data_IF_379517906455
#
_entry.id   IF_379517906455
#
_cell.length_a   1.000
_cell.length_b   1.000
_cell.length_c   1.000
_cell.angle_alpha   90.00
_cell.angle_beta   90.00
_cell.angle_gamma   90.00
#
_symmetry.space_group_name_H-M   'P 1'
#
loop_
_entity.id
_entity.type
_entity.pdbx_description
1 polymer ?
#
# COMPACT_ATOMS: atom_id res chain seq x y z
N UNK A 1 -13.10 65.83 12.87
CA UNK A 1 -12.83 64.92 14.53
C UNK A 1 -13.78 64.37 14.91
N UNK A 2 -13.84 63.14 14.59
CA UNK A 2 -13.18 61.98 15.49
C UNK A 2 -13.95 62.25 17.03
N UNK A 3 -15.24 61.46 17.70
CA UNK A 3 -14.91 60.53 18.55
C UNK A 3 -15.60 59.53 18.40
N UNK A 4 -15.24 58.24 18.31
CA UNK A 4 -16.00 57.03 18.93
C UNK A 4 -15.34 57.05 20.46
N UNK A 5 -16.50 56.32 20.94
CA UNK A 5 -16.39 55.00 22.25
C UNK A 5 -17.32 54.42 22.63
N UNK A 6 -17.72 53.79 22.59
CA UNK A 6 -17.91 52.56 23.05
C UNK A 6 -18.63 51.74 24.01
N UNK A 7 -19.30 51.03 24.30
CA UNK A 7 -19.04 49.11 24.36
C UNK A 7 -20.15 48.96 24.34
N UNK A 8 -20.68 47.28 23.61
CA UNK A 8 -21.29 46.22 24.70
C UNK A 8 -20.66 44.96 23.70
N UNK A 9 -19.94 44.69 24.07
CA UNK A 9 -19.37 43.09 24.32
C UNK A 9 -20.49 42.28 23.93
N UNK A 10 -20.95 41.76 22.99
CA UNK A 10 -21.25 40.48 22.81
C UNK A 10 -20.37 38.91 22.31
N UNK A 11 -20.09 38.14 23.09
CA UNK A 11 -18.73 37.33 22.25
C UNK A 11 -19.17 36.13 21.87
N UNK A 12 -18.97 36.20 20.15
CA UNK A 12 -18.85 35.29 19.07
C UNK A 12 -18.19 34.13 19.58
N UNK A 13 -19.04 32.84 19.99
CA UNK A 13 -19.26 31.49 20.33
C UNK A 13 -17.89 31.09 18.92
N UNK A 14 -16.94 30.99 18.46
CA UNK A 14 -16.46 30.36 17.26
C UNK A 14 -16.57 28.92 17.83
N UNK A 15 -17.82 28.18 16.96
CA UNK A 15 -17.91 26.89 16.94
C UNK A 15 -16.36 26.41 15.90
N UNK A 16 -14.96 26.03 16.54
CA UNK A 16 -14.42 24.95 15.71
C UNK A 16 -15.39 24.15 15.38
N UNK A 17 -15.39 23.84 14.12
CA UNK A 17 -15.39 22.43 13.56
C UNK A 17 -14.37 21.69 13.31
N UNK A 18 -14.09 20.98 14.41
CA UNK A 18 -13.54 19.93 14.30
C UNK A 18 -13.50 19.19 13.01
N UNK A 19 -12.45 18.86 11.85
CA UNK A 19 -12.67 18.49 10.76
C UNK A 19 -12.42 17.50 11.04
N UNK A 20 -14.07 16.96 10.26
CA UNK A 20 -14.55 15.51 10.28
C UNK A 20 -13.53 14.81 9.53
N UNK A 21 -13.11 13.46 10.14
CA UNK A 21 -12.31 13.09 9.40
C UNK A 21 -12.67 12.30 8.51
N UNK A 22 -11.80 12.25 7.17
CA UNK A 22 -11.96 11.37 6.37
C UNK A 22 -12.43 10.29 6.62
N UNK A 23 -13.42 9.81 7.14
CA UNK A 23 -14.09 8.56 6.81
C UNK A 23 -13.91 8.25 5.29
N UNK A 24 -12.86 7.17 5.07
CA UNK A 24 -12.64 6.39 4.06
C UNK A 24 -14.32 6.24 3.55
N UNK A 25 -14.61 6.36 2.71
CA UNK A 25 -15.81 6.50 2.18
C UNK A 25 -16.39 4.64 2.03
N UNK A 26 -16.67 4.22 2.66
CA UNK A 26 -17.45 3.01 2.56
C UNK A 26 -17.80 2.49 1.07
N UNK A 27 -17.01 1.85 0.48
CA UNK A 27 -17.48 1.90 -1.56
C UNK A 27 -18.36 0.65 -0.99
N UNK A 28 -19.49 0.73 -0.54
CA UNK A 28 -20.36 -0.48 -0.46
C UNK A 28 -21.21 -0.14 -1.83
N UNK A 29 -21.14 -1.38 -3.17
CA UNK A 29 -21.95 -1.41 -4.28
C UNK A 29 -21.82 -0.24 -5.45
N UNK A 30 -20.00 -0.24 -5.69
CA UNK A 30 -19.16 0.28 -6.94
C UNK A 30 -19.49 -0.42 -8.09
N UNK A 31 -20.44 -0.07 -9.17
CA UNK A 31 -20.30 -1.00 -10.54
C UNK A 31 -19.12 -1.34 -10.82
N UNK A 32 -17.75 0.24 -10.93
CA UNK A 32 -16.93 -0.11 -11.34
C UNK A 32 -15.72 -0.79 -10.32
N UNK A 33 -16.23 -1.21 -9.50
CA UNK A 33 -14.86 -1.88 -8.75
C UNK A 33 -15.41 -3.54 -8.61
N UNK A 34 -17.10 -3.82 -8.78
CA UNK A 34 -17.47 -5.19 -9.28
C UNK A 34 -17.09 -5.56 -10.54
N UNK A 35 -16.76 -4.64 -11.64
CA UNK A 35 -16.62 -5.21 -12.66
C UNK A 35 -14.61 -5.66 -12.68
N UNK A 36 -14.17 -4.52 -11.95
CA UNK A 36 -13.19 -4.50 -12.02
C UNK A 36 -12.70 -5.87 -10.93
N UNK A 37 -13.62 -6.27 -10.29
CA UNK A 37 -13.07 -7.75 -9.19
C UNK A 37 -13.90 -8.95 -10.03
N UNK A 38 -14.33 -8.39 -10.92
CA UNK A 38 -14.75 -9.57 -11.85
C UNK A 38 -13.74 -9.91 -12.83
N UNK A 39 -13.58 -8.65 -13.63
CA UNK A 39 -12.54 -9.16 -14.71
C UNK A 39 -10.82 -9.60 -13.96
N UNK A 40 -10.78 -9.33 -12.91
CA UNK A 40 -9.66 -9.82 -12.39
C UNK A 40 -9.69 -10.92 -11.37
N UNK A 41 -10.74 -11.46 -11.79
CA UNK A 41 -11.23 -13.17 -10.33
C UNK A 41 -10.68 -12.57 -8.83
N UNK A 42 -10.96 -11.30 -8.77
CA UNK A 42 -11.11 -11.11 -6.97
C UNK A 42 -11.65 -12.04 -5.96
N UNK A 43 -11.73 -12.61 -5.24
CA UNK A 43 -12.70 -12.87 -3.93
C UNK A 43 -13.77 -12.03 -3.39
N UNK A 44 -14.68 -12.34 -3.33
CA UNK A 44 -15.33 -11.51 -2.44
C UNK A 44 -15.06 -11.42 -0.88
N UNK A 45 -14.29 -12.18 -0.79
CA UNK A 45 -14.34 -12.28 1.02
C UNK A 45 -12.85 -13.16 1.04
N UNK A 46 -12.15 -11.67 1.54
CA UNK A 46 -10.06 -12.13 1.98
C UNK A 46 -10.16 -11.46 3.26
N UNK A 47 -8.50 -12.40 3.50
CA UNK A 47 -8.35 -11.67 4.83
C UNK A 47 -7.28 -10.78 4.29
N UNK A 48 -7.07 -9.90 4.75
CA UNK A 48 -5.91 -8.77 4.31
C UNK A 48 -5.29 -8.06 5.38
N UNK A 49 -4.12 -7.68 4.77
CA UNK A 49 -2.95 -6.72 6.10
C UNK A 49 -2.39 -5.83 5.33
N UNK A 50 -2.11 -4.38 5.75
CA UNK A 50 -1.53 -3.21 5.10
C UNK A 50 -0.42 -2.69 6.23
N UNK A 51 0.15 -2.24 5.07
CA UNK A 51 1.88 -1.91 5.98
C UNK A 51 2.71 -1.33 5.33
N UNK A 52 4.11 -1.24 5.19
CA UNK A 52 5.09 -0.85 4.69
C UNK A 52 5.89 -1.95 4.48
N UNK A 53 6.84 -2.27 3.16
CA UNK A 53 8.31 -2.91 3.58
C UNK A 53 9.12 -2.08 2.33
N UNK A 54 10.17 -2.66 2.52
CA UNK A 54 11.66 -2.41 1.91
C UNK A 54 12.03 -3.10 0.79
N UNK A 55 12.21 -2.76 -0.16
CA UNK A 55 12.76 -3.81 -1.22
C UNK A 55 14.13 -3.23 -1.67
N UNK A 56 15.59 -3.66 -2.34
CA UNK A 56 16.24 -3.42 -3.04
C UNK A 56 16.52 -3.94 -4.33
N UNK A 57 16.90 -3.42 -5.14
CA UNK A 57 17.27 -3.16 -6.29
C UNK A 57 18.25 -3.29 -7.06
N UNK A 58 18.47 -3.90 -8.01
CA UNK A 58 19.90 -4.49 -8.28
C UNK A 58 20.10 -4.53 -9.52
N UNK A 59 21.09 -4.25 -10.46
CA UNK A 59 21.59 -4.89 -11.81
C UNK A 59 21.39 -6.50 -12.35
N UNK A 60 21.67 -6.98 -11.46
CA UNK A 60 22.04 -8.60 -11.60
C UNK A 60 21.60 -9.18 -10.10
N UNK A 61 21.35 -10.51 -10.49
CA UNK A 61 21.20 -11.70 -9.44
C UNK A 61 21.75 -11.72 -8.21
N UNK A 62 22.83 -11.67 -8.56
CA UNK A 62 24.40 -11.01 -8.02
C UNK A 62 23.96 -10.58 -6.33
N UNK A 63 23.76 -9.38 -6.43
CA UNK A 63 23.21 -8.39 -6.20
C UNK A 63 24.03 -7.27 -5.45
N UNK A 64 24.97 -6.73 -6.20
CA UNK A 64 26.20 -6.56 -5.90
C UNK A 64 26.11 -5.02 -6.20
N UNK A 65 25.33 -4.62 -7.63
CA UNK A 65 25.22 -3.21 -7.77
C UNK A 65 23.79 -2.87 -7.69
N UNK A 66 23.76 -1.42 -7.36
CA UNK A 66 22.34 -1.18 -7.43
C UNK A 66 21.63 -0.37 -8.30
N UNK A 67 20.49 -1.10 -9.02
CA UNK A 67 19.98 -0.35 -9.92
C UNK A 67 18.89 0.54 -9.53
N UNK A 68 19.54 1.83 -9.60
CA UNK A 68 19.38 3.28 -9.39
C UNK A 68 18.16 3.58 -10.22
N UNK A 69 18.23 3.61 -11.42
CA UNK A 69 17.30 4.23 -12.09
C UNK A 69 15.81 3.32 -12.15
N UNK A 70 16.19 1.51 -12.54
CA UNK A 70 14.91 0.73 -12.33
C UNK A 70 14.15 1.06 -11.07
N UNK A 71 14.84 0.81 -9.91
CA UNK A 71 14.07 1.61 -8.77
C UNK A 71 13.10 2.57 -8.84
N UNK A 72 14.19 3.38 -9.41
CA UNK A 72 13.40 4.98 -9.83
C UNK A 72 11.99 5.15 -10.46
N UNK A 73 12.35 3.73 -11.66
CA UNK A 73 11.37 3.98 -12.66
C UNK A 73 9.54 3.28 -11.95
N UNK A 74 10.16 2.00 -11.08
CA UNK A 74 8.77 1.51 -10.96
C UNK A 74 8.42 2.54 -9.16
N UNK A 75 9.30 2.71 -8.43
CA UNK A 75 8.69 3.82 -7.47
C UNK A 75 7.53 5.07 -8.28
N UNK A 76 8.52 5.60 -9.46
CA UNK A 76 7.63 6.66 -10.24
C UNK A 76 5.85 5.81 -10.58
N UNK A 77 6.25 4.73 -11.13
CA UNK A 77 5.04 3.86 -11.92
C UNK A 77 4.03 3.58 -10.52
N UNK A 78 4.26 3.25 -9.37
CA UNK A 78 3.83 3.19 -8.37
C UNK A 78 3.01 4.25 -7.79
N UNK A 79 3.44 5.68 -7.67
CA UNK A 79 3.14 6.32 -7.25
C UNK A 79 2.22 7.40 -8.36
N UNK A 80 2.01 6.98 -9.46
CA UNK A 80 1.45 7.74 -10.27
C UNK A 80 0.19 6.60 -11.06
N UNK A 81 0.51 4.77 -11.06
CA UNK A 81 -0.58 4.08 -11.82
C UNK A 81 -1.32 3.68 -10.66
N UNK A 82 -0.27 2.97 -9.62
CA UNK A 82 -0.38 2.09 -8.15
C UNK A 82 0.38 0.76 -8.99
N UNK A 83 0.23 -0.07 -8.27
CA UNK A 83 0.36 -1.48 -8.51
C UNK A 83 -0.21 -2.69 -8.33
N UNK A 84 -1.48 -3.10 -9.05
CA UNK A 84 -2.49 -4.12 -8.21
C UNK A 84 -1.69 -5.83 -9.34
N UNK A 85 -1.30 -6.61 -8.21
CA UNK A 85 -0.80 -8.04 -8.83
C UNK A 85 -1.80 -9.19 -8.29
N UNK A 86 -2.71 -10.54 -9.26
CA UNK A 86 -3.40 -10.98 -8.73
C UNK A 86 -2.32 -12.32 -8.50
N UNK A 87 -1.50 -12.41 -9.00
CA UNK A 87 -0.45 -13.70 -7.95
C UNK A 87 0.48 -13.31 -7.83
N UNK A 88 0.65 -12.12 -6.46
CA UNK A 88 1.95 -11.58 -5.80
C UNK A 88 2.70 -12.77 -5.31
N UNK A 89 3.60 -12.47 -5.76
CA UNK A 89 4.95 -13.95 -4.90
C UNK A 89 4.52 -15.11 -4.56
N UNK A 90 3.91 -15.72 -5.44
CA UNK A 90 3.70 -17.20 -5.71
C UNK A 90 4.72 -17.82 -5.14
N UNK A 91 5.88 -17.36 -5.63
CA UNK A 91 7.69 -18.13 -4.88
C UNK A 91 7.14 -18.73 -3.66
N UNK A 92 6.91 -17.50 -2.68
CA UNK A 92 6.94 -17.67 -1.33
C UNK A 92 5.54 -17.99 -1.18
N UNK A 93 4.20 -17.15 -1.92
CA UNK A 93 3.12 -17.70 -0.52
C UNK A 93 2.32 -18.76 -1.01
N UNK A 94 2.55 -19.16 -2.63
CA UNK A 94 1.56 -20.20 -3.46
C UNK A 94 0.58 -18.52 -3.80
N UNK A 95 -0.31 -19.68 -4.80
CA UNK A 95 -1.23 -18.67 -5.61
C UNK A 95 -2.45 -17.93 -4.65
N UNK A 96 -2.87 -16.83 -5.72
CA UNK A 96 -4.32 -16.33 -5.39
C UNK A 96 -4.01 -15.40 -4.10
N UNK A 97 -2.71 -14.73 -3.59
CA UNK A 97 -2.25 -13.59 -3.19
C UNK A 97 -2.28 -12.46 -3.91
N UNK A 98 -3.21 -12.00 -3.64
CA UNK A 98 -3.91 -10.43 -4.73
C UNK A 98 -3.11 -9.08 -3.70
N UNK A 99 -1.55 -8.10 -4.56
CA UNK A 99 -1.29 -7.15 -3.70
C UNK A 99 -1.65 -5.90 -4.23
N UNK A 100 -2.10 -4.71 -3.41
CA UNK A 100 -1.97 -3.66 -4.27
C UNK A 100 -1.21 -2.29 -3.27
N UNK A 101 -0.01 -2.60 -4.06
CA UNK A 101 0.76 -0.92 -3.82
C UNK A 101 0.45 0.14 -4.39
N UNK A 102 0.25 1.33 -3.43
CA UNK A 102 -0.36 2.56 -3.59
C UNK A 102 0.58 3.95 -3.07
N UNK A 103 2.10 3.99 -2.83
CA UNK A 103 2.66 4.94 -2.60
C UNK A 103 4.20 4.06 -2.46
N UNK A 104 5.16 4.88 -2.75
CA UNK A 104 6.60 4.48 -2.96
C UNK A 104 7.71 5.85 -2.72
N UNK A 105 8.10 5.53 -1.87
CA UNK A 105 9.30 6.53 -1.33
C UNK A 105 10.60 5.85 -1.87
N UNK A 106 11.62 6.70 -2.44
CA UNK A 106 13.17 6.21 -1.78
C UNK A 106 13.52 6.55 -0.61
N UNK A 107 14.66 5.44 -0.13
CA UNK A 107 14.71 5.41 1.35
C UNK A 107 16.36 5.58 1.07
N UNK A 108 16.91 4.99 0.24
CA UNK A 108 18.83 5.10 0.03
C UNK A 108 18.95 5.00 -1.09
N UNK A 109 19.95 4.75 -1.73
CA UNK A 109 20.50 4.63 -3.39
C UNK A 109 20.22 3.51 -3.80
N UNK A 110 19.99 2.24 -2.87
CA UNK A 110 19.16 1.07 -2.95
C UNK A 110 17.73 0.17 -3.05
N UNK A 111 17.56 0.99 -2.10
CA UNK A 111 16.18 0.79 -1.47
C UNK A 111 14.85 2.01 -1.57
N UNK A 112 13.94 1.34 -1.48
CA UNK A 112 12.80 2.12 -1.97
C UNK A 112 12.02 1.60 -0.88
N UNK A 113 11.35 2.36 -0.02
CA UNK A 113 10.40 2.01 0.96
C UNK A 113 8.21 1.89 0.04
N UNK A 114 7.80 1.23 0.30
CA UNK A 114 6.47 0.98 -0.30
C UNK A 114 5.45 0.66 0.79
N UNK A 115 4.15 1.38 0.58
CA UNK A 115 3.16 1.04 1.17
C UNK A 115 2.20 0.13 0.63
N UNK A 116 1.73 -0.99 0.94
CA UNK A 116 0.63 -1.81 0.84
C UNK A 116 -0.94 -2.01 1.29
N UNK A 117 -1.45 -2.93 0.09
CA UNK A 117 -2.82 -3.72 1.13
C UNK A 117 -2.61 -4.74 0.65
N UNK A 118 -2.50 -5.91 0.95
CA UNK A 118 -2.27 -7.66 0.18
C UNK A 118 -3.45 -8.03 1.15
N UNK A 119 -4.02 -9.02 -0.12
CA UNK A 119 -5.16 -9.77 0.51
C UNK A 119 -5.08 -11.12 -0.06
N UNK A 120 -5.44 -12.01 0.93
CA UNK A 120 -5.59 -13.86 0.37
C UNK A 120 -7.12 -14.62 0.92
N UNK A 121 -7.58 -15.51 0.30
CA UNK A 121 -8.54 -16.38 0.80
C UNK A 121 -8.07 -17.12 2.02
N UNK A 122 -6.98 -17.73 1.74
CA UNK A 122 -6.49 -18.38 3.11
C UNK A 122 -5.81 -17.44 4.05
N UNK A 123 -5.75 -17.15 5.41
CA UNK A 123 -5.38 -16.76 6.39
C UNK A 123 -3.51 -17.12 7.07
N UNK A 124 -3.65 -18.23 6.83
CA UNK A 124 -2.05 -18.75 6.78
C UNK A 124 -0.85 -17.69 5.86
N UNK A 125 -1.66 -17.70 4.79
CA UNK A 125 -0.88 -16.55 3.90
C UNK A 125 -0.39 -15.31 4.47
N UNK A 126 -1.94 -14.48 4.82
CA UNK A 126 -1.26 -13.70 5.94
C UNK A 126 -0.95 -13.06 6.60
N UNK A 127 -0.63 -14.63 7.06
CA UNK A 127 0.06 -14.60 8.99
C UNK A 127 1.60 -15.02 8.00
N UNK A 128 2.18 -15.75 7.31
CA UNK A 128 3.33 -15.78 6.69
C UNK A 128 3.48 -14.59 6.01
N UNK A 129 2.70 -13.43 5.54
CA UNK A 129 3.19 -12.16 5.33
C UNK A 129 3.86 -11.52 6.32
N UNK A 130 3.02 -11.56 7.30
CA UNK A 130 3.26 -10.62 8.46
C UNK A 130 4.43 -11.21 9.67
N UNK A 131 4.87 -12.37 9.40
CA UNK A 131 5.85 -13.13 10.02
C UNK A 131 7.29 -12.31 9.82
N UNK A 132 7.81 -11.61 10.65
CA UNK A 132 9.18 -11.12 10.17
C UNK A 132 10.68 -12.13 9.81
N UNK A 133 10.21 -13.50 10.24
CA UNK A 133 10.99 -14.15 9.96
C UNK A 133 11.26 -14.34 8.39
N UNK A 134 10.05 -14.01 7.73
CA UNK A 134 10.21 -14.69 6.04
C UNK A 134 11.02 -14.39 5.21
N UNK A 135 11.69 -14.78 4.55
CA UNK A 135 12.52 -14.74 3.50
C UNK A 135 12.21 -14.63 2.31
N UNK A 136 12.85 -13.85 1.35
CA UNK A 136 12.36 -13.65 0.02
C UNK A 136 13.47 -13.63 -1.28
N UNK A 137 13.06 -14.77 -1.67
CA UNK A 137 13.89 -14.46 -2.92
C UNK A 137 14.91 -13.17 -3.69
N UNK A 138 15.76 -13.28 -4.65
CA UNK A 138 15.60 -12.18 -5.31
C UNK A 138 15.04 -12.64 -6.38
N UNK A 139 14.31 -11.90 -7.19
CA UNK A 139 13.47 -11.93 -8.38
C UNK A 139 13.40 -11.25 -9.58
N UNK A 140 13.51 -11.61 -10.64
CA UNK A 140 13.61 -10.50 -11.80
C UNK A 140 12.27 -9.60 -12.25
N UNK A 141 12.30 -8.28 -12.68
CA UNK A 141 11.21 -7.18 -12.69
C UNK A 141 11.77 -7.25 -14.14
N UNK A 142 10.87 -7.90 -15.27
CA UNK A 142 11.43 -7.44 -16.53
C UNK A 142 11.10 -6.27 -17.00
N UNK A 143 9.91 -5.45 -16.20
CA UNK A 143 9.58 -4.52 -16.64
C UNK A 143 10.54 -2.78 -16.48
N UNK A 144 11.43 -3.29 -15.96
CA UNK A 144 12.30 -1.99 -15.37
C UNK A 144 13.91 -3.11 -15.33
N UNK A 145 14.05 -3.92 -15.86
CA UNK A 145 15.03 -4.39 -16.09
C UNK A 145 16.36 -4.70 -14.80
N UNK A 146 15.36 -5.20 -13.34
CA UNK A 146 15.55 -5.08 -12.07
C UNK A 146 15.64 -5.99 -11.40
N UNK A 147 16.59 -6.66 -10.50
CA UNK A 147 16.58 -7.74 -9.66
C UNK A 147 16.03 -7.33 -8.17
N UNK A 148 15.10 -7.50 -8.12
CA UNK A 148 14.26 -6.92 -6.61
C UNK A 148 14.73 -7.74 -5.25
N UNK A 149 14.67 -7.56 -4.19
CA UNK A 149 14.73 -8.72 -3.03
C UNK A 149 13.81 -7.84 -2.27
N UNK A 150 12.78 -8.30 -1.57
CA UNK A 150 11.83 -7.59 -0.69
C UNK A 150 12.56 -7.99 0.55
N UNK A 151 12.86 -6.97 1.82
CA UNK A 151 12.58 -6.95 2.86
C UNK A 151 11.47 -7.29 3.54
N UNK A 152 11.27 -8.10 4.61
CA UNK A 152 10.32 -8.27 5.61
C UNK A 152 9.44 -7.08 5.63
N UNK A 153 7.76 -7.88 5.83
CA UNK A 153 6.53 -7.03 5.54
C UNK A 153 6.47 -6.63 6.36
N UNK A 154 6.04 -5.29 6.84
CA UNK A 154 5.91 -4.48 8.24
C UNK A 154 4.78 -4.52 8.39
N UNK A 155 3.76 -5.15 8.76
CA UNK A 155 2.13 -5.03 8.90
C UNK A 155 1.81 -4.23 10.02
N UNK A 156 0.93 -3.37 9.58
CA UNK A 156 0.71 -2.52 11.04
C UNK A 156 -1.14 -2.79 11.05
N UNK A 157 -1.40 -3.11 10.31
CA UNK A 157 -3.07 -3.70 10.20
C UNK A 157 -3.29 -4.86 9.50
N UNK A 158 -4.35 -6.14 10.34
CA UNK A 158 -4.98 -6.99 9.71
C UNK A 158 -6.25 -7.00 9.79
N UNK A 159 -7.00 -7.74 8.77
CA UNK A 159 -8.37 -7.55 8.64
C UNK A 159 -9.09 -8.70 8.29
N UNK A 160 -10.23 -9.05 9.03
CA UNK A 160 -10.35 -10.27 8.90
C UNK A 160 -11.93 -10.36 7.51
N UNK A 161 -12.18 -11.05 7.12
CA UNK A 161 -13.15 -11.05 5.94
C UNK A 161 -14.78 -10.29 6.74
N UNK A 162 -14.75 -10.96 7.74
CA UNK A 162 -15.88 -10.78 8.71
C UNK A 162 -16.20 -9.25 9.10
N UNK A 163 -15.20 -8.12 9.23
CA UNK A 163 -14.93 -7.08 9.38
C UNK A 163 -15.86 -6.21 8.70
N UNK A 164 -15.97 -6.95 7.61
CA UNK A 164 -16.82 -5.75 6.49
C UNK A 164 -18.30 -6.20 6.04
N UNK A 165 -18.55 -6.46 6.91
CA UNK A 165 -19.88 -7.22 6.77
C UNK A 165 -20.99 -6.93 8.46
#
# INVERSE_FOLDING_TARGET
MVQIKTLMLFTTLGLMSAGTGCSAATVTNSLLLAEVAHQLSLPASTWSASGTHTAKGYTSESAETASVEGLKQDCDNINLNKKLAVDFRSDVFGPGVTSFFYKCEKVSEDTNNYWFTISAVDETQIDKLCDPDTTYPIVYDQQHDTWFIDEPFGCTRRTNPADFF
#
